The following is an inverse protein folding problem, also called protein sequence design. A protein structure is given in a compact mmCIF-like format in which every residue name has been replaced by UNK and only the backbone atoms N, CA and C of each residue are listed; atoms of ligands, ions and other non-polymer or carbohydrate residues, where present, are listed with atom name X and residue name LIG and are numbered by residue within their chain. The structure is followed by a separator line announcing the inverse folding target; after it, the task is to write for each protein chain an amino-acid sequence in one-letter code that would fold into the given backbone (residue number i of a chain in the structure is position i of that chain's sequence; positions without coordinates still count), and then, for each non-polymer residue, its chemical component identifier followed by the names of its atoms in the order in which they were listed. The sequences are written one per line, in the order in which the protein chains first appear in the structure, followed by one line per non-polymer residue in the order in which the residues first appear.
data_IF_259740588989
#
_entry.id   IF_259740588989
#
_cell.length_a   1.000
_cell.length_b   1.000
_cell.length_c   1.000
_cell.angle_alpha   90.00
_cell.angle_beta   90.00
_cell.angle_gamma   90.00
#
_symmetry.space_group_name_H-M   'P 1'
#
loop_
_entity.id
_entity.type
_entity.pdbx_description
1 polymer ?
#
# COMPACT_ATOMS: atom_id res chain seq x y z
N UNK A 1 -0.88 -2.93 11.52
CA UNK A 1 -1.59 -3.16 9.87
C UNK A 1 -1.04 -2.29 9.20
N UNK A 2 -0.94 -2.66 8.07
CA UNK A 2 -0.84 -1.09 6.82
C UNK A 2 -2.08 -1.06 5.90
N UNK A 3 -2.27 0.12 6.19
CA UNK A 3 -3.73 0.15 4.93
C UNK A 3 -2.85 1.01 3.57
N UNK A 4 -3.46 0.72 2.34
CA UNK A 4 -2.66 1.31 0.73
C UNK A 4 -4.10 1.26 0.11
N UNK A 5 -4.04 2.60 -0.31
CA UNK A 5 -5.01 2.32 -1.63
C UNK A 5 -4.10 3.06 -3.20
N UNK A 6 -4.38 1.88 -4.12
CA UNK A 6 -3.47 1.72 -4.75
C UNK A 6 -3.37 2.80 -5.62
N UNK A 7 -4.16 4.24 -5.66
CA UNK A 7 -4.48 4.98 -6.69
C UNK A 7 -4.47 6.31 -5.51
N UNK A 8 -4.16 6.37 -3.85
CA UNK A 8 -3.69 6.97 -3.55
C UNK A 8 -3.18 8.53 -3.82
N UNK A 9 -1.42 7.82 -4.62
CA UNK A 9 -0.87 9.01 -5.12
C UNK A 9 -0.94 9.69 -6.51
N UNK A 10 -0.66 10.69 -6.30
CA UNK A 10 -0.42 11.08 -8.35
C UNK A 10 1.01 10.97 -8.68
N UNK A 11 0.93 9.86 -9.01
CA UNK A 11 2.27 8.96 -9.48
C UNK A 11 2.62 9.80 -10.91
N UNK A 12 1.65 10.35 -11.69
CA UNK A 12 1.66 11.02 -12.79
C UNK A 12 2.80 12.46 -12.24
N UNK A 13 2.45 13.04 -11.79
CA UNK A 13 2.96 14.03 -10.64
C UNK A 13 4.23 13.64 -9.91
N UNK A 14 4.08 12.81 -9.58
CA UNK A 14 5.36 12.12 -8.91
C UNK A 14 6.71 11.95 -9.50
N UNK A 15 6.33 11.71 -11.19
CA UNK A 15 7.08 11.31 -12.46
C UNK A 15 7.42 12.32 -12.88
N UNK A 16 6.48 13.47 -13.35
CA UNK A 16 6.76 14.58 -13.86
C UNK A 16 7.39 15.28 -12.82
N UNK A 17 7.82 15.30 -11.82
CA UNK A 17 8.93 16.43 -10.60
C UNK A 17 9.95 15.65 -10.51
N UNK A 18 10.16 14.18 -10.83
CA UNK A 18 11.30 13.54 -10.63
C UNK A 18 11.60 13.62 -9.17
N UNK A 19 10.38 13.38 -8.75
CA UNK A 19 10.23 12.84 -6.81
C UNK A 19 10.07 11.50 -6.60
N UNK A 20 10.21 10.66 -7.11
CA UNK A 20 10.66 9.05 -7.46
C UNK A 20 11.26 9.00 -5.50
N UNK A 21 12.57 9.44 -5.72
CA UNK A 21 13.40 8.74 -4.57
C UNK A 21 12.19 9.21 -2.81
N UNK A 22 11.52 10.33 -2.67
CA UNK A 22 10.61 10.67 -1.92
C UNK A 22 9.72 9.96 -1.62
N UNK A 23 9.07 9.39 -2.91
CA UNK A 23 7.77 7.93 -2.80
C UNK A 23 8.63 6.84 -2.30
N UNK A 24 10.34 6.37 -2.76
CA UNK A 24 11.00 5.53 -2.14
C UNK A 24 11.11 5.82 -0.54
N UNK A 25 11.40 6.57 0.04
CA UNK A 25 11.88 7.20 1.33
C UNK A 25 10.56 6.85 2.15
N UNK A 26 9.14 7.25 1.29
CA UNK A 26 7.77 7.26 2.33
C UNK A 26 7.73 5.86 2.07
N UNK A 27 7.62 5.20 1.72
CA UNK A 27 7.71 3.38 1.68
C UNK A 27 8.69 2.60 2.58
N UNK A 28 9.35 3.50 2.35
CA UNK A 28 10.80 2.81 3.59
C UNK A 28 10.11 3.11 5.14
N UNK A 29 10.27 4.50 5.27
CA UNK A 29 9.51 4.46 6.47
C UNK A 29 7.95 3.66 6.99
N UNK A 30 7.23 3.90 6.12
CA UNK A 30 6.15 2.56 6.31
C UNK A 30 6.37 1.64 6.73
N UNK A 31 7.42 0.60 6.18
CA UNK A 31 8.19 -1.03 6.32
C UNK A 31 8.83 -0.42 8.07
N UNK A 32 9.26 0.70 8.39
CA UNK A 32 9.78 1.04 9.44
C UNK A 32 8.66 1.03 10.39
N UNK A 33 8.06 2.02 10.73
CA UNK A 33 6.71 1.60 11.59
C UNK A 33 6.07 0.38 11.93
N UNK A 34 5.91 -0.25 10.50
CA UNK A 34 5.66 -1.81 10.58
C UNK A 34 6.77 -2.58 11.43
N UNK A 35 7.94 -2.40 11.57
CA UNK A 35 8.76 -3.39 11.96
C UNK A 35 8.75 -3.13 13.43
N UNK A 36 8.88 -1.69 13.52
CA UNK A 36 8.94 -1.57 14.86
C UNK A 36 7.47 -1.99 15.90
N UNK A 37 6.38 -1.77 15.24
CA UNK A 37 4.76 -2.52 15.49
C UNK A 37 5.40 -3.76 15.93
N UNK A 38 5.73 -4.45 14.58
CA UNK A 38 5.95 -5.78 14.75
C UNK A 38 6.59 -6.01 15.84
N UNK A 39 7.66 -5.50 16.32
CA UNK A 39 8.66 -6.18 17.12
C UNK A 39 8.09 -5.79 18.50
N UNK A 40 7.39 -4.98 18.80
CA UNK A 40 6.65 -4.69 20.13
C UNK A 40 5.77 -5.34 20.22
N UNK A 41 4.95 -5.71 19.60
CA UNK A 41 3.79 -6.87 19.55
C UNK A 41 4.53 -8.24 19.64
N UNK A 42 5.27 -8.77 19.25
CA UNK A 42 6.27 -9.84 19.10
C UNK A 42 6.28 -9.76 20.67
N UNK A 43 6.84 -8.74 21.09
CA UNK A 43 7.75 -9.15 22.63
C UNK A 43 6.19 -8.95 24.00
N UNK A 44 5.15 -8.34 23.55
CA UNK A 44 4.28 -8.53 23.89
C UNK A 44 3.52 -9.65 24.33
N UNK A 45 3.37 -10.36 23.14
CA UNK A 45 2.57 -12.18 22.52
C UNK A 45 3.79 -12.57 23.01
N UNK A 46 4.98 -12.17 23.06
CA UNK A 46 6.15 -13.61 23.09
C UNK A 46 5.78 -14.57 22.08
N UNK A 47 5.62 -14.38 20.91
CA UNK A 47 5.74 -14.97 19.52
C UNK A 47 5.82 -14.24 18.22
N UNK A 48 6.71 -14.45 17.20
CA UNK A 48 7.13 -13.50 16.42
C UNK A 48 5.52 -13.22 15.76
N UNK A 49 5.48 -11.90 15.50
CA UNK A 49 3.90 -10.70 14.93
C UNK A 49 5.17 -10.56 14.00
N UNK A 50 4.10 -10.78 12.83
CA UNK A 50 4.56 -10.42 11.65
C UNK A 50 3.03 -9.29 11.07
N UNK A 51 4.03 -8.42 9.66
CA UNK A 51 2.60 -7.44 9.59
C UNK A 51 1.37 -7.94 8.20
N UNK A 52 0.47 -7.61 8.42
CA UNK A 52 -0.55 -7.58 7.32
C UNK A 52 -0.55 -6.57 6.53
N UNK A 53 -1.27 -6.11 5.21
CA UNK A 53 -0.79 -5.12 4.26
C UNK A 53 -2.42 -5.10 3.75
N UNK A 54 -3.16 -4.43 4.13
CA UNK A 54 -4.61 -4.23 2.84
C UNK A 54 -4.52 -3.19 1.72
N UNK A 55 -4.69 -3.80 0.83
CA UNK A 55 -4.42 -2.95 -0.41
C UNK A 55 -5.76 -2.80 -1.29
N UNK A 56 -6.71 -1.56 -1.14
CA UNK A 56 -7.89 -1.33 -1.84
C UNK A 56 -7.08 -0.78 -3.15
N UNK A 57 -7.92 -1.48 -4.05
CA UNK A 57 -7.56 -1.90 -5.70
C UNK A 57 -8.68 -1.06 -6.10
N UNK A 58 -9.85 -0.50 -5.78
CA UNK A 58 -10.77 0.32 -6.13
C UNK A 58 -10.62 1.44 -7.43
N UNK A 59 -11.34 1.17 -8.40
CA UNK A 59 -10.70 2.14 -9.51
C UNK A 59 -9.18 2.49 -10.64
N UNK A 60 -8.67 1.37 -10.03
CA UNK A 60 -7.44 0.43 -10.81
C UNK A 60 -7.35 0.23 -12.33
N UNK A 61 -6.92 0.93 -13.28
CA UNK A 61 -6.94 0.63 -14.60
C UNK A 61 -5.25 0.23 -14.97
N UNK A 62 -5.23 -0.34 -16.02
CA UNK A 62 -3.90 -0.59 -16.51
C UNK A 62 -2.66 0.56 -17.59
N UNK A 63 -3.42 1.77 -16.51
CA UNK A 63 -2.59 3.08 -16.71
C UNK A 63 -1.49 3.17 -15.53
N UNK A 64 -1.77 2.32 -14.32
CA UNK A 64 -0.73 1.96 -13.25
C UNK A 64 0.38 1.08 -14.04
N UNK A 65 -0.15 0.24 -15.40
CA UNK A 65 1.30 -0.38 -15.83
C UNK A 65 2.70 0.58 -16.39
N UNK A 66 2.24 1.53 -16.62
CA UNK A 66 2.94 2.53 -17.30
C UNK A 66 4.21 2.91 -15.95
N UNK A 67 3.93 2.65 -14.88
CA UNK A 67 4.53 2.83 -13.63
C UNK A 67 5.60 1.68 -12.85
N UNK A 68 5.15 0.68 -13.33
CA UNK A 68 5.40 -0.48 -12.76
C UNK A 68 7.20 -0.50 -12.83
N UNK A 69 8.33 -0.09 -13.75
CA UNK A 69 9.57 0.27 -13.25
C UNK A 69 10.10 0.82 -12.12
N UNK A 70 8.86 1.59 -11.75
CA UNK A 70 9.63 2.85 -10.42
C UNK A 70 9.17 1.59 -8.88
N UNK A 71 8.54 0.47 -9.44
CA UNK A 71 8.32 -0.16 -8.21
C UNK A 71 9.90 -1.32 -8.07
N UNK A 72 10.14 -2.11 -8.78
CA UNK A 72 11.42 -2.60 -9.09
C UNK A 72 12.21 -2.15 -7.81
N UNK A 73 13.16 -1.22 -8.11
CA UNK A 73 14.28 -0.33 -6.67
C UNK A 73 13.11 -1.22 -5.69
N UNK A 74 11.91 -0.51 -5.37
CA UNK A 74 10.67 -0.78 -4.19
C UNK A 74 11.22 -2.35 -3.92
N UNK A 75 10.85 -3.17 -4.51
CA UNK A 75 10.92 -4.58 -4.52
C UNK A 75 11.86 -4.81 -4.36
N UNK A 76 13.32 -4.52 -4.58
CA UNK A 76 14.63 -5.03 -4.23
C UNK A 76 14.70 -4.54 -2.35
N UNK A 77 14.78 -3.59 -2.21
CA UNK A 77 14.12 -2.69 -0.76
C UNK A 77 14.09 -3.97 0.21
N UNK A 78 12.06 -4.03 -0.31
CA UNK A 78 11.66 -4.79 0.60
C UNK A 78 11.93 -6.22 0.88
N UNK A 79 12.56 -6.82 -0.21
CA UNK A 79 12.93 -8.30 -0.17
C UNK A 79 14.42 -8.52 0.46
N UNK A 80 15.66 -7.12 0.22
CA UNK A 80 16.65 -7.52 0.83
C UNK A 80 16.99 -7.20 1.99
N UNK A 81 16.23 -6.04 2.55
CA UNK A 81 16.64 -5.25 3.99
C UNK A 81 15.65 -5.44 5.35
N UNK A 82 14.17 -6.03 4.58
CA UNK A 82 13.24 -6.66 5.35
C UNK A 82 12.18 -7.73 5.18
N UNK A 83 13.32 -8.69 5.09
CA UNK A 83 13.02 -9.93 4.49
C UNK A 83 11.80 -10.52 5.98
N UNK A 84 10.97 -10.86 5.40
CA UNK A 84 9.92 -11.34 6.37
C UNK A 84 8.88 -10.50 7.39
N UNK A 85 9.25 -9.89 6.98
CA UNK A 85 8.58 -8.58 7.78
C UNK A 85 6.86 -8.31 7.45
N UNK A 86 6.81 -8.98 6.39
CA UNK A 86 5.13 -9.03 6.11
C UNK A 86 4.78 -10.31 5.85
N UNK A 87 3.63 -11.04 6.34
CA UNK A 87 3.09 -12.11 6.20
C UNK A 87 1.45 -12.45 5.53
N UNK A 88 0.99 -11.39 5.24
CA UNK A 88 0.19 -11.19 4.24
C UNK A 88 -0.34 -9.70 3.41
N UNK A 89 -0.35 -10.22 2.40
CA UNK A 89 -0.52 -8.54 1.24
C UNK A 89 -2.24 -9.36 0.60
N UNK A 90 -2.92 -8.10 1.50
CA UNK A 90 -4.46 -8.44 0.88
C UNK A 90 -5.07 -7.51 0.28
N UNK A 91 -5.16 -7.98 -1.32
CA UNK A 91 -5.78 -6.73 -2.01
C UNK A 91 -7.23 -6.83 -2.13
N UNK A 92 -7.48 -6.01 -1.91
CA UNK A 92 -9.13 -6.07 -1.71
C UNK A 92 -10.40 -4.96 -2.93
N UNK A 93 -11.62 -5.66 -3.13
CA UNK A 93 -12.32 -4.54 -4.15
C UNK A 93 -11.15 -4.89 -5.84
N UNK A 94 -10.37 -5.87 -5.86
CA UNK A 94 -9.73 -6.05 -7.21
C UNK A 94 -11.00 -5.82 -8.05
N UNK A 95 -10.86 -5.20 -9.16
CA UNK A 95 -11.78 -5.01 -10.83
C UNK A 95 -11.06 -6.34 -11.61
N UNK A 96 -12.10 -6.72 -12.35
CA UNK A 96 -12.06 -7.89 -13.28
C UNK A 96 -10.72 -7.40 -13.97
N UNK A 97 -10.30 -6.46 -14.27
CA UNK A 97 -9.02 -6.03 -14.96
C UNK A 97 -7.76 -6.29 -13.95
N UNK A 98 -7.94 -6.56 -13.09
CA UNK A 98 -6.54 -6.52 -12.26
C UNK A 98 -6.13 -8.24 -12.27
N UNK A 99 -6.71 -9.26 -13.03
CA UNK A 99 -6.06 -9.83 -13.16
C UNK A 99 -4.73 -10.11 -14.26
N UNK A 100 -5.30 -8.75 -15.75
CA UNK A 100 -3.80 -8.69 -16.51
C UNK A 100 -3.15 -7.91 -15.19
N UNK A 101 -3.48 -6.76 -14.41
CA UNK A 101 -2.20 -6.50 -13.96
C UNK A 101 -1.74 -6.83 -12.94
N UNK A 102 -1.83 -8.03 -12.43
CA UNK A 102 -1.43 -8.87 -11.33
C UNK A 102 -0.18 -10.20 -12.22
N UNK A 103 -0.51 -10.12 -13.52
CA UNK A 103 0.01 -10.83 -14.79
C UNK A 103 1.50 -10.21 -14.64
N UNK A 104 1.35 -9.05 -15.35
CA UNK A 104 2.47 -8.00 -14.84
C UNK A 104 3.11 -7.37 -13.88
N UNK A 105 2.96 -7.75 -12.47
CA UNK A 105 3.01 -7.26 -11.33
C UNK A 105 4.32 -8.66 -10.59
N UNK A 106 3.10 -9.25 -10.83
CA UNK A 106 3.93 -10.71 -10.37
C UNK A 106 4.93 -11.32 -10.83
N UNK A 107 5.31 -10.91 -12.12
CA UNK A 107 6.93 -11.43 -12.59
C UNK A 107 8.43 -10.37 -11.92
N UNK A 108 7.43 -9.60 -11.27
CA UNK A 108 8.30 -8.79 -10.80
C UNK A 108 9.02 -9.02 -8.87
N UNK A 109 8.01 -9.95 -8.81
CA UNK A 109 8.18 -10.13 -7.01
C UNK A 109 8.69 -11.63 -6.93
N UNK A 110 9.63 -11.77 -6.46
CA UNK A 110 9.81 -12.88 -5.30
C UNK A 110 9.19 -14.32 -5.13
N UNK A 111 9.06 -15.15 -5.47
CA UNK A 111 8.62 -16.44 -5.15
C UNK A 111 7.44 -16.27 -3.58
N UNK A 112 8.26 -16.26 -2.88
CA UNK A 112 8.22 -16.03 -1.42
C UNK A 112 7.28 -14.49 -1.64
N UNK A 113 7.11 -13.66 -1.99
CA UNK A 113 6.07 -12.35 -2.18
C UNK A 113 4.87 -12.77 -2.79
N UNK A 114 4.98 -13.60 -4.02
CA UNK A 114 3.80 -13.97 -4.37
C UNK A 114 2.89 -14.53 -3.50
N UNK A 115 3.17 -15.39 -3.00
CA UNK A 115 2.92 -16.78 -2.39
C UNK A 115 1.76 -16.05 -0.95
N UNK A 116 2.70 -14.79 -0.74
CA UNK A 116 1.77 -13.87 0.48
C UNK A 116 0.92 -13.05 0.04
N UNK A 117 0.51 -13.00 -1.02
CA UNK A 117 -0.37 -12.12 -1.56
C UNK A 117 -1.84 -12.63 -1.86
N UNK A 118 -2.84 -12.34 -1.52
CA UNK A 118 -4.14 -12.43 -1.41
C UNK A 118 -5.28 -11.84 -2.39
N UNK A 119 -6.03 -12.04 -3.74
CA UNK A 119 -6.71 -10.65 -3.89
C UNK A 119 -7.97 -11.23 -4.02
N UNK A 120 -8.93 -10.75 -4.02
CA UNK A 120 -10.48 -9.99 -3.33
C UNK A 120 -10.98 -9.54 -4.31
N UNK A 121 -12.52 -9.88 -4.68
CA UNK A 121 -13.35 -8.89 -4.85
C UNK A 121 -14.45 -8.13 -4.44
N UNK A 122 -14.90 -7.43 -4.30
CA UNK A 122 -15.79 -7.01 -3.56
C UNK A 122 -16.46 -7.85 -2.16
N UNK A 123 -16.54 -8.87 -2.14
CA UNK A 123 -16.91 -9.95 -1.21
C UNK A 123 -16.02 -10.26 -0.24
N UNK A 124 -15.14 -9.35 0.44
CA UNK A 124 -13.71 -9.59 0.80
C UNK A 124 -13.86 -9.61 2.44
N UNK A 125 -14.49 -9.19 3.04
CA UNK A 125 -14.71 -8.87 5.15
C UNK A 125 -14.72 -10.66 5.40
N UNK A 126 -15.18 -11.86 4.76
CA UNK A 126 -14.93 -13.07 5.80
C UNK A 126 -13.65 -13.52 5.63
N UNK A 127 -12.95 -13.41 4.34
CA UNK A 127 -11.34 -13.36 3.94
C UNK A 127 -10.57 -12.75 4.82
N UNK A 128 -10.47 -11.73 5.28
CA UNK A 128 -10.38 -10.35 6.31
C UNK A 128 -10.05 -11.03 7.31
N UNK A 129 -11.26 -11.66 7.54
CA UNK A 129 -11.46 -12.24 9.59
C UNK A 129 -10.54 -13.14 9.00
N UNK A 130 -10.46 -14.27 8.19
CA UNK A 130 -9.67 -15.31 8.09
C UNK A 130 -8.14 -14.99 8.48
N UNK A 131 -7.88 -14.41 8.03
CA UNK A 131 -6.46 -13.09 8.30
C UNK A 131 -6.18 -12.77 9.57
N UNK A 132 -7.19 -12.61 10.40
CA UNK A 132 -7.00 -12.07 11.71
C UNK A 132 -7.63 -9.69 11.84
N UNK A 133 -7.84 -10.08 10.74
CA UNK A 133 -8.29 -8.24 10.74
C UNK A 133 -9.69 -8.24 11.49
N UNK A 134 -9.77 -7.67 12.56
CA UNK A 134 -10.79 -7.23 13.58
C UNK A 134 -11.27 -5.93 12.86
N UNK A 135 -12.63 -6.24 13.01
CA UNK A 135 -13.74 -4.75 12.37
C UNK A 135 -13.62 -3.96 13.37
N UNK A 136 -13.46 -3.72 14.34
CA UNK A 136 -12.74 -2.24 15.44
C UNK A 136 -11.45 -1.97 14.75
N UNK A 137 -10.74 -2.65 14.05
CA UNK A 137 -9.11 -1.83 13.32
C UNK A 137 -9.69 -1.38 12.09
N UNK A 138 -10.85 -2.40 10.96
CA UNK A 138 -10.78 -1.82 9.76
C UNK A 138 -11.74 -0.78 9.44
N UNK A 139 -11.34 0.27 9.02
CA UNK A 139 -11.68 1.30 8.25
C UNK A 139 -13.67 1.61 7.95
N UNK A 140 -14.12 2.29 8.27
CA UNK A 140 -15.33 2.22 7.89
C UNK A 140 -16.39 2.18 6.63
N UNK A 141 -15.25 2.65 5.69
CA UNK A 141 -15.55 2.81 4.53
C UNK A 141 -15.22 1.65 3.82
N UNK A 142 -14.60 0.23 4.90
CA UNK A 142 -13.98 -1.02 4.19
C UNK A 142 -14.63 -1.99 4.88
N UNK A 143 -16.27 -1.44 5.24
CA UNK A 143 -17.43 -2.36 6.18
C UNK A 143 -16.83 -2.73 7.58
N UNK A 144 -15.73 -1.70 8.11
CA UNK A 144 -14.97 -2.05 9.67
C UNK A 144 -16.01 -1.04 10.72
N UNK A 145 -15.54 -0.64 11.72
CA UNK A 145 -15.89 -0.35 12.82
C UNK A 145 -15.08 1.17 13.32
N UNK A 146 -13.86 1.33 12.79
CA UNK A 146 -12.47 1.61 12.74
C UNK A 146 -13.03 3.30 12.29
N UNK A 147 -13.34 4.71 12.89
CA UNK A 147 -13.94 5.74 12.56
C UNK A 147 -12.48 6.69 12.42
N UNK A 148 -11.37 6.05 12.85
CA UNK A 148 -10.15 7.22 13.30
C UNK A 148 -9.20 7.79 12.37
N UNK A 149 -8.63 9.01 13.17
CA UNK A 149 -8.67 10.45 12.52
C UNK A 149 -7.23 10.60 12.30
N UNK A 150 -6.45 10.22 12.40
CA UNK A 150 -4.49 10.63 12.22
C UNK A 150 -3.76 11.01 11.34
N UNK A 151 -4.19 10.05 10.67
CA UNK A 151 -2.97 10.02 9.19
C UNK A 151 -3.98 9.29 8.42
N UNK A 152 -5.00 9.87 7.84
CA UNK A 152 -6.02 8.56 6.63
C UNK A 152 -5.21 8.78 5.41
N UNK A 153 -4.73 7.72 4.91
CA UNK A 153 -4.60 7.66 3.20
C UNK A 153 -6.02 7.66 2.56
N UNK A 154 -6.69 7.80 3.35
CA UNK A 154 -8.78 8.77 2.78
C UNK A 154 -8.53 10.37 2.94
N UNK A 155 -7.27 11.00 3.21
CA UNK A 155 -7.78 12.66 2.77
C UNK A 155 -7.72 12.76 1.17
N UNK A 156 -8.51 12.58 0.54
CA UNK A 156 -8.55 12.54 -0.85
C UNK A 156 -7.52 14.09 -0.72
N UNK A 157 -6.15 14.35 -1.17
CA UNK A 157 -5.65 16.02 -1.28
C UNK A 157 -6.92 16.85 -2.32
N UNK A 158 -7.31 17.69 -1.38
CA UNK A 158 -8.48 18.55 -1.55
C UNK A 158 -8.05 19.48 -2.78
N UNK A 159 -9.09 19.11 -4.06
CA UNK A 159 -8.73 19.97 -5.09
C UNK A 159 -8.51 21.85 -4.81
N UNK A 160 -7.23 21.82 -5.39
CA UNK A 160 -6.62 23.06 -4.87
C UNK A 160 -5.73 23.13 -4.00
N UNK A 161 -4.80 22.33 -3.12
CA UNK A 161 -4.15 22.48 -1.77
C UNK A 161 -2.96 22.66 -2.46
N UNK A 162 -2.52 22.78 -3.54
CA UNK A 162 -1.46 23.82 -4.07
C UNK A 162 -1.72 24.89 -4.86
N UNK A 163 -3.13 25.97 -4.57
CA UNK A 163 -3.21 26.79 -5.24
C UNK A 163 -2.33 27.92 -4.82
N UNK A 164 -1.88 27.92 -3.54
CA UNK A 164 -0.81 28.74 -2.75
C UNK A 164 0.15 28.66 -3.55
N UNK A 165 0.53 27.65 -4.73
CA UNK A 165 2.37 27.31 -4.41
C UNK A 165 1.82 28.04 -6.07
N UNK A 166 3.06 29.31 -5.81
CA UNK A 166 3.25 30.00 -6.55
C UNK A 166 4.19 29.09 -8.21
N UNK A 167 3.56 28.72 -9.14
CA UNK A 167 4.11 28.13 -9.97
C UNK A 167 4.96 29.07 -10.93
N UNK A 168 5.72 29.78 -10.41
CA UNK A 168 7.24 30.30 -10.98
C UNK A 168 8.31 29.73 -10.74
N UNK A 169 7.86 28.46 -10.98
CA UNK A 169 9.25 27.68 -11.85
C UNK A 169 9.26 27.66 -13.14
N UNK A 170 10.36 29.22 -13.28
CA UNK A 170 10.58 30.27 -14.32
C UNK A 170 10.44 31.05 -14.83
N UNK A 171 11.59 31.84 -13.95
CA UNK A 171 12.25 33.23 -14.00
C UNK A 171 12.59 34.23 -12.89
N UNK A 172 14.49 33.83 -12.44
CA UNK A 172 14.58 35.04 -12.96
C UNK A 172 16.14 33.62 -13.29
#
# INVERSE_FOLDING_TARGET
MMFGRALASDMAGIYREDMTPLLENEWVFMLEDMLWSAHVASVKQRRLVRGTTIVDASGLSLSILRYLPSYKPWLVVMNEFYPDLVRAVLVINAPSIFVEIWRFLSVLLAPVTREKVRIFGSDFEASLREYGVDPETLPAYLGGQYQGSRLSALLAIPHGTGRGVNLTFGGQ
#
